data_IF_469257074172
#
_entry.id   IF_469257074172
#
_cell.length_a   1.000
_cell.length_b   1.000
_cell.length_c   1.000
_cell.angle_alpha   90.00
_cell.angle_beta   90.00
_cell.angle_gamma   90.00
#
_symmetry.space_group_name_H-M   'P 1'
#
loop_
_entity.id
_entity.type
_entity.pdbx_description
1 polymer ?
#
# COMPACT_ATOMS: atom_id res chain seq x y z
N UNK A 1 24.20 -2.51 -6.64
CA UNK A 1 23.15 -2.66 -7.35
C UNK A 1 22.19 -1.08 -6.59
N UNK A 2 21.57 -0.67 -5.57
CA UNK A 2 21.22 0.27 -5.06
C UNK A 2 21.51 1.68 -5.46
N UNK A 3 23.11 1.99 -5.02
CA UNK A 3 23.84 3.21 -5.64
C UNK A 3 24.28 3.03 -6.87
N UNK A 4 24.00 2.03 -7.57
CA UNK A 4 25.30 1.61 -8.73
C UNK A 4 23.64 2.39 -9.75
N UNK A 5 22.21 1.43 -9.97
CA UNK A 5 21.60 2.22 -10.05
C UNK A 5 20.53 3.11 -9.60
N UNK A 6 21.00 4.14 -8.91
CA UNK A 6 20.58 5.36 -8.16
C UNK A 6 19.19 5.11 -7.56
N UNK A 7 18.75 3.55 -7.04
CA UNK A 7 17.15 3.68 -6.48
C UNK A 7 17.20 4.31 -5.37
N UNK A 8 16.06 5.28 -4.97
CA UNK A 8 15.85 6.19 -4.32
C UNK A 8 15.10 5.41 -2.94
N UNK A 9 14.46 4.69 -3.31
CA UNK A 9 13.43 4.19 -2.20
C UNK A 9 13.38 2.41 -2.33
N UNK A 10 13.08 1.88 -1.58
CA UNK A 10 13.02 0.50 -1.31
C UNK A 10 11.57 0.06 -0.11
N UNK A 11 10.58 -0.47 -0.67
CA UNK A 11 9.59 -1.13 0.25
C UNK A 11 9.53 -2.61 -0.10
N UNK A 12 8.83 -2.83 1.26
CA UNK A 12 8.28 -4.79 0.92
C UNK A 12 7.39 -4.54 2.23
N UNK A 13 6.24 -5.86 1.65
CA UNK A 13 5.03 -6.71 2.02
C UNK A 13 5.34 -6.36 4.11
N UNK A 14 4.05 -6.05 4.55
CA UNK A 14 4.06 -6.25 6.02
C UNK A 14 3.11 -7.07 6.41
N UNK A 15 4.03 -8.73 5.76
CA UNK A 15 2.90 -10.39 5.43
C UNK A 15 3.95 -10.89 6.04
N UNK A 16 3.63 -12.12 6.22
CA UNK A 16 4.36 -13.47 6.34
C UNK A 16 4.43 -14.12 4.92
N UNK A 17 5.63 -14.29 4.50
CA UNK A 17 6.04 -15.05 3.18
C UNK A 17 6.38 -16.68 3.41
N UNK A 18 6.36 -16.96 4.38
CA UNK A 18 7.45 -18.06 4.97
C UNK A 18 7.41 -18.54 6.32
N UNK A 19 7.61 -20.00 6.66
CA UNK A 19 8.20 -20.22 7.68
C UNK A 19 9.37 -21.14 7.28
N UNK A 20 8.94 -22.65 8.16
CA UNK A 20 9.23 -23.44 7.42
C UNK A 20 9.33 -24.17 5.81
N UNK A 21 8.61 -23.13 5.28
CA UNK A 21 8.72 -23.50 3.86
C UNK A 21 7.89 -21.96 3.18
N UNK A 22 8.23 -21.94 2.12
CA UNK A 22 7.33 -20.48 1.21
C UNK A 22 6.15 -20.63 1.24
N UNK A 23 5.40 -19.46 1.46
CA UNK A 23 3.70 -19.32 1.31
C UNK A 23 3.89 -18.58 -0.06
N UNK A 24 3.43 -18.90 -0.58
CA UNK A 24 2.90 -18.41 -2.31
C UNK A 24 1.60 -17.34 -2.11
N UNK A 25 1.69 -16.66 -0.96
CA UNK A 25 0.34 -15.80 -0.68
C UNK A 25 1.15 -15.16 0.19
N UNK A 26 0.68 -13.68 0.06
CA UNK A 26 0.60 -12.79 1.46
C UNK A 26 -0.42 -13.08 2.42
N UNK A 27 0.63 -13.17 3.92
CA UNK A 27 -0.25 -13.45 4.98
C UNK A 27 -0.34 -12.59 5.68
N UNK A 28 -1.37 -12.20 6.68
CA UNK A 28 -1.75 -11.25 7.64
C UNK A 28 -0.40 -11.53 8.80
N UNK A 29 -0.13 -10.55 9.29
CA UNK A 29 0.92 -10.38 10.51
C UNK A 29 -0.89 -10.45 11.39
N UNK A 30 -0.62 -10.59 12.67
CA UNK A 30 -1.35 -10.80 13.68
C UNK A 30 -1.08 -9.31 14.07
N UNK A 31 -2.52 -8.46 14.26
CA UNK A 31 -2.24 -6.88 14.69
C UNK A 31 -2.37 -6.86 16.22
N UNK A 32 -1.39 -6.83 16.65
CA UNK A 32 -0.69 -7.52 18.29
C UNK A 32 0.74 -6.45 18.76
N UNK A 33 0.37 -5.83 19.97
CA UNK A 33 1.87 -5.19 20.17
C UNK A 33 3.42 -6.30 20.00
N UNK A 34 3.00 -7.61 20.51
CA UNK A 34 4.49 -8.71 19.98
C UNK A 34 4.47 -8.39 19.00
N UNK A 35 3.92 -8.23 17.55
CA UNK A 35 3.77 -8.31 16.22
C UNK A 35 4.50 -6.85 16.14
N UNK A 36 4.19 -6.27 16.41
CA UNK A 36 4.65 -4.45 16.46
C UNK A 36 6.28 -4.82 16.31
N UNK A 37 6.58 -5.13 17.60
CA UNK A 37 7.75 -4.76 18.02
C UNK A 37 9.15 -6.01 16.76
N UNK A 38 8.30 -6.86 16.94
CA UNK A 38 8.89 -8.54 16.18
C UNK A 38 9.17 -7.86 14.90
N UNK A 39 8.03 -7.02 13.79
CA UNK A 39 8.66 -6.57 12.51
C UNK A 39 9.47 -5.35 13.01
N UNK A 40 9.52 -4.26 13.92
CA UNK A 40 10.00 -3.07 13.76
C UNK A 40 11.38 -3.40 14.13
N UNK A 41 12.26 -4.78 14.85
CA UNK A 41 13.53 -4.97 14.70
C UNK A 41 14.07 -5.61 13.52
N UNK A 42 12.92 -6.07 13.04
CA UNK A 42 13.72 -7.05 11.46
C UNK A 42 13.60 -5.37 10.65
N UNK A 43 12.91 -4.48 10.40
CA UNK A 43 13.14 -3.44 9.70
C UNK A 43 14.27 -2.70 9.97
N UNK A 44 14.46 -2.81 11.65
CA UNK A 44 15.88 -1.82 11.73
C UNK A 44 17.30 -2.74 11.04
N UNK A 45 16.81 -4.27 11.48
CA UNK A 45 18.05 -5.07 10.75
C UNK A 45 18.26 -4.61 9.26
N UNK A 46 17.09 -4.88 8.31
CA UNK A 46 17.10 -4.52 7.37
C UNK A 46 17.63 -3.06 6.72
N UNK A 47 17.55 -2.16 7.30
CA UNK A 47 17.91 -0.82 6.67
C UNK A 47 19.46 -1.00 7.62
N UNK A 48 19.90 -1.62 8.88
CA UNK A 48 21.04 -1.97 9.25
C UNK A 48 21.99 -2.25 8.07
N UNK A 49 21.56 -3.13 6.97
CA UNK A 49 22.05 -3.80 6.34
C UNK A 49 22.16 -3.07 5.03
N UNK A 50 21.30 -2.55 4.82
CA UNK A 50 21.18 -1.89 3.03
C UNK A 50 21.50 -0.77 3.12
N UNK A 51 22.22 -0.09 4.46
CA UNK A 51 22.54 1.03 4.97
C UNK A 51 21.28 2.55 4.58
N UNK A 52 20.35 2.46 4.64
CA UNK A 52 19.35 3.39 4.14
C UNK A 52 17.81 3.06 4.86
N UNK A 53 16.56 4.09 4.49
CA UNK A 53 15.67 3.64 4.82
C UNK A 53 14.96 2.96 4.06
N UNK A 54 14.06 2.16 4.70
CA UNK A 54 12.73 1.68 3.59
C UNK A 54 11.55 1.99 3.83
N UNK A 55 10.80 1.61 3.31
CA UNK A 55 9.15 1.59 3.44
C UNK A 55 8.60 0.27 3.63
N UNK A 56 7.26 -0.18 3.87
CA UNK A 56 6.40 -1.16 4.35
C UNK A 56 5.61 -0.92 3.30
N UNK A 57 4.89 -1.95 3.41
CA UNK A 57 3.44 -1.60 1.92
C UNK A 57 2.38 -2.44 3.15
N UNK A 58 1.09 -2.03 2.78
CA UNK A 58 -0.05 -2.46 3.60
C UNK A 58 -0.43 -3.29 2.63
N UNK A 59 -0.79 -4.56 2.61
CA UNK A 59 -1.77 -5.88 1.94
C UNK A 59 -2.83 -5.94 2.02
N UNK A 60 -3.77 -6.49 0.95
CA UNK A 60 -5.09 -6.77 1.24
C UNK A 60 -4.63 -8.38 1.70
N UNK A 61 -5.91 -8.59 3.02
CA UNK A 61 -5.82 -9.62 3.95
C UNK A 61 -7.42 -10.53 4.29
N UNK A 62 -7.48 -11.60 4.18
CA UNK A 62 -8.72 -12.36 3.90
C UNK A 62 -8.95 -13.42 5.01
N UNK A 63 -8.20 -13.12 6.24
CA UNK A 63 -8.38 -14.16 7.43
C UNK A 63 -7.42 -13.59 8.16
N UNK A 64 -7.68 -13.02 9.53
CA UNK A 64 -6.97 -12.74 10.49
C UNK A 64 -6.70 -13.59 11.51
N UNK A 65 -5.38 -14.11 11.94
CA UNK A 65 -5.30 -14.84 13.40
C UNK A 65 -5.67 -14.19 14.61
N UNK A 66 -4.92 -13.22 15.12
CA UNK A 66 -5.00 -12.23 16.10
C UNK A 66 -5.37 -11.03 16.12
N UNK A 67 -6.14 -10.21 16.73
CA UNK A 67 -6.54 -8.78 16.44
C UNK A 67 -6.84 -8.14 17.72
N UNK A 68 -5.94 -7.78 18.61
CA UNK A 68 -5.61 -7.23 18.96
C UNK A 68 -5.91 -5.51 19.27
N UNK A 69 -5.59 -4.88 17.66
CA UNK A 69 -5.60 -3.83 17.44
C UNK A 69 -6.29 -3.33 15.84
N UNK A 70 -6.78 -2.27 15.44
CA UNK A 70 -7.24 -2.38 13.82
C UNK A 70 -6.25 -2.35 13.15
N UNK A 71 -6.37 -1.87 11.94
CA UNK A 71 -5.01 -2.31 10.85
C UNK A 71 -4.20 -0.85 11.16
N UNK A 72 -5.27 0.03 11.20
CA UNK A 72 -4.24 1.78 11.00
C UNK A 72 -3.98 1.31 12.50
N UNK A 73 -4.06 1.38 13.52
CA UNK A 73 -3.60 1.28 14.74
C UNK A 73 -1.87 0.48 14.60
N UNK A 74 -2.26 -0.77 13.96
CA UNK A 74 -1.05 -1.27 13.59
C UNK A 74 0.41 -1.03 12.75
N UNK A 75 -0.25 -0.91 11.81
CA UNK A 75 0.51 0.03 10.92
C UNK A 75 1.22 1.73 11.50
N UNK A 76 0.45 2.40 12.13
CA UNK A 76 0.57 3.26 12.71
C UNK A 76 1.92 3.28 14.41
N UNK A 77 1.57 1.93 14.22
CA UNK A 77 1.96 1.42 15.84
C UNK A 77 3.62 0.99 14.97
N UNK A 78 3.55 0.50 14.31
CA UNK A 78 5.18 0.06 13.32
C UNK A 78 6.06 1.01 13.16
N UNK A 79 5.14 2.33 12.35
CA UNK A 79 5.64 3.44 11.58
C UNK A 79 6.02 3.93 13.05
N UNK A 80 5.75 4.25 14.36
CA UNK A 80 6.25 4.93 15.49
C UNK A 80 7.27 4.23 16.03
N UNK A 81 7.00 2.63 16.13
CA UNK A 81 8.26 2.13 16.25
C UNK A 81 9.80 1.95 16.12
N UNK A 82 9.38 2.25 14.76
CA UNK A 82 10.71 2.32 13.83
C UNK A 82 10.42 3.51 12.48
N UNK A 83 11.86 3.85 12.65
CA UNK A 83 11.93 5.11 11.43
C UNK A 83 12.05 4.24 10.17
N UNK A 84 10.77 4.11 9.39
CA UNK A 84 10.69 3.46 8.24
C UNK A 84 9.57 4.61 7.81
N UNK A 85 9.55 4.30 6.32
CA UNK A 85 8.41 4.99 5.58
C UNK A 85 7.15 4.19 5.14
N UNK A 86 6.63 4.52 4.58
CA UNK A 86 5.58 3.37 3.56
C UNK A 86 4.98 3.78 2.66
N UNK A 87 4.45 2.57 1.73
CA UNK A 87 3.91 2.51 0.75
C UNK A 87 2.30 2.12 0.99
N UNK A 88 1.36 3.47 0.58
CA UNK A 88 0.47 3.08 0.36
C UNK A 88 -0.26 2.76 -0.88
N UNK A 89 -0.92 1.64 -0.56
CA UNK A 89 -1.64 0.98 -1.84
C UNK A 89 -3.01 1.09 -1.47
N UNK A 90 -3.26 1.81 -2.10
CA UNK A 90 -4.92 2.44 -2.27
C UNK A 90 -5.70 1.47 -2.48
N UNK A 91 -5.95 0.61 -3.60
CA UNK A 91 -6.61 -0.89 -4.08
C UNK A 91 -6.85 -1.70 -3.06
N UNK A 92 -5.59 -2.15 -1.88
CA UNK A 92 -5.71 -2.90 -0.97
C UNK A 92 -6.18 -2.80 0.00
N UNK A 93 -6.35 -1.09 0.84
CA UNK A 93 -6.97 -0.27 1.49
C UNK A 93 -8.66 -0.32 1.01
N UNK A 94 -8.82 -0.10 -0.47
CA UNK A 94 -10.40 -0.57 -0.89
C UNK A 94 -10.78 -1.46 -0.47
N UNK A 95 -10.33 -2.59 -0.94
CA UNK A 95 -10.31 -4.34 -0.89
C UNK A 95 -10.67 -4.42 0.51
N UNK A 96 -9.71 -4.14 1.50
CA UNK A 96 -9.72 -4.36 3.03
C UNK A 96 -10.48 -3.69 3.51
N UNK A 97 -11.28 -2.44 3.24
CA UNK A 97 -12.37 -1.72 3.94
C UNK A 97 -13.61 -2.61 3.43
N UNK A 98 -13.70 -3.00 2.41
CA UNK A 98 -14.92 -3.79 2.16
C UNK A 98 -14.98 -4.79 2.50
N UNK A 99 -14.02 -5.61 2.50
CA UNK A 99 -13.88 -7.47 3.55
C UNK A 99 -13.96 -7.30 4.73
N UNK A 100 -13.60 -6.09 5.26
CA UNK A 100 -13.73 -6.00 6.85
C UNK A 100 -14.27 -4.81 7.69
N UNK A 101 -15.20 -4.11 6.80
CA UNK A 101 -16.25 -3.01 7.02
C UNK A 101 -15.72 -1.79 7.87
N UNK A 102 -15.02 -1.28 7.32
CA UNK A 102 -14.48 -0.38 7.98
C UNK A 102 -14.40 0.95 6.51
N UNK A 103 -14.05 2.23 7.16
CA UNK A 103 -13.96 3.12 6.37
C UNK A 103 -12.48 3.40 5.61
N UNK A 104 -12.70 3.10 4.25
CA UNK A 104 -11.35 3.25 3.36
C UNK A 104 -10.89 4.85 3.57
N UNK A 105 -11.43 6.07 3.25
CA UNK A 105 -10.35 7.38 3.28
C UNK A 105 -10.32 7.63 5.04
N UNK A 106 -11.12 6.95 6.25
CA UNK A 106 -10.38 7.51 7.23
C UNK A 106 -9.41 6.76 7.47
N UNK A 107 -8.90 5.20 6.77
CA UNK A 107 -7.49 4.28 7.19
C UNK A 107 -6.51 5.49 6.54
N UNK A 108 -6.78 5.49 5.10
CA UNK A 108 -6.18 6.77 4.30
C UNK A 108 -5.74 8.14 5.38
N UNK A 109 -6.54 9.07 5.75
CA UNK A 109 -6.70 9.86 6.50
C UNK A 109 -5.42 9.87 7.85
N UNK A 110 -5.90 8.45 8.37
CA UNK A 110 -5.31 8.07 9.05
C UNK A 110 -3.71 8.11 9.44
N UNK A 111 -3.11 7.88 7.90
CA UNK A 111 -1.94 7.78 7.98
C UNK A 111 -1.17 8.74 7.89
N UNK A 112 0.16 8.36 8.35
CA UNK A 112 1.24 10.16 8.66
C UNK A 112 1.82 10.58 7.08
N UNK A 113 1.67 11.84 7.03
CA UNK A 113 2.05 12.08 5.53
C UNK A 113 3.50 12.20 5.05
N UNK A 114 4.37 13.10 6.33
CA UNK A 114 5.54 12.64 6.18
C UNK A 114 6.60 11.14 5.89
N UNK A 115 5.52 10.48 6.30
CA UNK A 115 5.94 8.72 6.45
C UNK A 115 5.62 8.54 4.51
N UNK A 116 5.05 8.66 3.72
CA UNK A 116 4.39 8.49 2.75
C UNK A 116 5.57 8.51 2.02
N UNK A 117 5.95 7.28 0.69
CA UNK A 117 7.20 7.41 0.33
C UNK A 117 6.24 7.16 -1.20
N UNK A 118 5.88 6.24 -1.32
CA UNK A 118 5.09 5.85 -2.47
C UNK A 118 3.56 5.81 -2.70
N UNK A 119 2.82 5.43 -3.49
CA UNK A 119 1.47 5.00 -3.67
C UNK A 119 1.18 3.95 -4.70
N UNK A 120 0.38 2.62 -4.55
CA UNK A 120 0.01 1.71 -5.89
C UNK A 120 -1.42 1.76 -5.86
N UNK A 121 -1.83 1.88 -7.09
CA UNK A 121 -2.95 1.84 -7.75
C UNK A 121 -3.37 0.34 -8.48
N UNK A 122 -4.37 -0.17 -8.15
CA UNK A 122 -4.99 -1.20 -9.07
C UNK A 122 -5.72 -1.76 -8.98
N UNK A 123 -6.43 -2.39 -9.62
CA UNK A 123 -7.94 -3.27 -10.32
C UNK A 123 -8.05 -4.55 -9.38
N UNK A 124 -9.04 -5.12 -8.49
CA UNK A 124 -9.77 -6.00 -7.69
C UNK A 124 -10.49 -6.68 -8.66
N UNK A 125 -11.01 -8.18 -8.25
CA UNK A 125 -12.17 -8.97 -8.56
C UNK A 125 -12.92 -8.87 -7.87
N UNK A 126 -14.49 -8.51 -8.15
CA UNK A 126 -15.44 -8.71 -7.71
C UNK A 126 -16.42 -10.00 -7.31
N UNK A 127 -15.71 -10.71 -6.28
CA UNK A 127 -16.18 -12.33 -5.79
C UNK A 127 -17.38 -11.97 -5.51
N UNK A 128 -17.82 -11.19 -4.27
CA UNK A 128 -19.41 -10.63 -4.09
C UNK A 128 -19.59 -9.25 -3.25
N UNK A 129 -20.65 -8.67 -2.81
CA UNK A 129 -20.66 -7.22 -2.49
C UNK A 129 -19.96 -7.42 -0.98
N UNK A 130 -19.84 -7.73 -0.61
CA UNK A 130 -18.82 -7.91 0.92
C UNK A 130 -17.44 -8.55 0.82
N UNK A 131 -17.15 -8.97 -0.49
CA UNK A 131 -15.71 -9.78 -0.95
C UNK A 131 -15.22 -9.60 -1.91
N UNK A 132 -13.91 -8.63 -1.84
CA UNK A 132 -13.47 -8.07 -2.93
C UNK A 132 -12.25 -9.04 -2.92
N UNK A 133 -11.60 -9.75 -4.03
CA UNK A 133 -9.86 -10.44 -4.05
C UNK A 133 -9.74 -9.47 -5.20
N UNK A 134 -8.50 -9.06 -4.15
CA UNK A 134 -6.83 -8.28 -4.75
C UNK A 134 -6.43 -9.06 -5.64
N UNK A 135 -6.34 -9.20 -7.05
CA UNK A 135 -5.50 -10.01 -8.03
C UNK A 135 -5.09 -9.25 -9.01
N UNK A 136 -4.80 -7.85 -9.22
CA UNK A 136 -4.05 -6.79 -9.97
C UNK A 136 -4.23 -7.34 -11.21
N UNK A 137 -5.52 -7.36 -11.70
CA UNK A 137 -5.54 -8.27 -13.05
C UNK A 137 -6.77 -7.84 -13.69
N UNK A 138 -7.67 -6.68 -13.24
CA UNK A 138 -8.46 -5.89 -13.94
C UNK A 138 -7.92 -4.38 -13.80
N UNK A 139 -9.01 -3.60 -14.70
CA UNK A 139 -8.42 -2.06 -14.87
C UNK A 139 -9.40 -1.72 -13.38
N UNK A 140 -8.22 -0.44 -12.87
CA UNK A 140 -8.72 -0.07 -11.31
C UNK A 140 -10.20 0.83 -11.78
N UNK A 141 -11.00 0.55 -10.93
CA UNK A 141 -12.37 0.75 -10.56
C UNK A 141 -12.59 2.25 -10.33
N UNK A 142 -13.41 3.07 -10.59
CA UNK A 142 -14.02 4.65 -10.13
C UNK A 142 -13.58 4.82 -9.06
N UNK A 143 -14.06 3.69 -8.06
CA UNK A 143 -13.96 3.93 -6.89
C UNK A 143 -12.50 4.33 -6.12
N UNK A 144 -12.14 3.46 -6.57
CA UNK A 144 -10.06 3.29 -6.64
C UNK A 144 -10.02 4.88 -7.07
N UNK A 145 -10.04 4.90 -8.04
CA UNK A 145 -9.88 6.12 -8.59
C UNK A 145 -9.97 7.56 -7.79
N UNK A 146 -11.27 7.43 -7.03
CA UNK A 146 -11.56 8.39 -6.35
C UNK A 146 -11.58 8.58 -5.39
N UNK A 147 -11.03 7.22 -4.45
CA UNK A 147 -10.07 7.55 -3.13
C UNK A 147 -8.37 8.24 -3.47
N UNK A 148 -8.26 7.62 -4.79
CA UNK A 148 -6.97 8.25 -5.30
C UNK A 148 -6.55 9.69 -4.93
N UNK A 149 -7.91 10.44 -5.70
CA UNK A 149 -7.88 11.92 -5.91
C UNK A 149 -8.27 12.38 -3.84
N UNK A 150 -8.72 11.51 -3.44
CA UNK A 150 -9.22 12.17 -1.93
C UNK A 150 -8.31 11.64 -1.41
N UNK A 151 -6.95 11.04 -1.15
CA UNK A 151 -5.36 10.94 -0.77
C UNK A 151 -4.96 11.68 -1.17
N UNK A 152 -4.63 12.25 -2.46
CA UNK A 152 -3.46 13.39 -2.97
C UNK A 152 -4.57 14.72 -2.41
N UNK A 153 -5.49 15.31 -2.32
CA UNK A 153 -6.13 16.38 -1.53
C UNK A 153 -5.56 16.16 -0.06
N UNK A 154 -5.34 15.33 0.29
CA UNK A 154 -4.98 14.90 1.86
C UNK A 154 -3.05 15.01 2.57
N UNK A 155 -2.85 14.42 1.76
CA UNK A 155 -1.21 14.04 1.89
C UNK A 155 -0.19 14.73 0.57
N UNK A 156 -1.29 15.33 -0.11
CA UNK A 156 -0.26 15.65 -1.52
C UNK A 156 0.08 14.82 -2.85
N UNK A 157 0.80 15.69 -3.89
CA UNK A 157 1.36 14.42 -4.87
C UNK A 157 2.41 13.50 -3.70
N UNK A 158 2.49 11.96 -4.14
CA UNK A 158 3.58 11.22 -3.69
C UNK A 158 3.82 10.26 -5.48
N UNK A 159 4.72 10.14 -5.48
CA UNK A 159 5.03 9.29 -6.56
C UNK A 159 3.98 8.16 -6.51
N UNK A 160 3.27 7.93 -8.05
CA UNK A 160 2.12 6.68 -7.61
C UNK A 160 2.66 5.53 -8.89
N UNK A 161 2.32 4.45 -8.64
CA UNK A 161 2.73 3.20 -9.68
C UNK A 161 1.29 2.65 -9.94
N UNK A 162 0.69 2.13 -11.15
CA UNK A 162 -0.19 0.88 -11.57
C UNK A 162 0.43 0.08 -11.26
N UNK A 163 -0.16 -0.91 -10.88
CA UNK A 163 0.07 -2.44 -10.46
C UNK A 163 -0.65 -3.15 -10.96
N UNK A 164 0.06 -4.55 -11.86
CA UNK A 164 -0.95 -4.98 -12.95
C UNK A 164 0.09 -6.98 -12.98
N UNK A 165 -0.62 -7.37 -12.16
CA UNK A 165 0.12 -8.98 -12.37
C UNK A 165 -0.35 -10.00 -12.97
N UNK A 166 -1.51 -9.94 -12.91
CA UNK A 166 -2.06 -10.54 -14.08
C UNK A 166 -3.20 -9.98 -15.26
N UNK A 167 -3.63 -10.65 -16.06
CA UNK A 167 -4.01 -10.51 -17.81
C UNK A 167 -3.50 -8.99 -18.00
N UNK A 168 -2.32 -9.01 -18.18
CA UNK A 168 -1.54 -7.99 -18.50
C UNK A 168 -1.85 -7.18 -19.90
N UNK A 169 -2.60 -6.24 -20.47
CA UNK A 169 -2.90 -6.06 -21.08
C UNK A 169 -1.64 -5.05 -22.22
N UNK A 170 -2.05 -5.15 -23.57
CA UNK A 170 -1.28 -4.22 -24.64
C UNK A 170 -0.59 -3.10 -23.97
N UNK A 171 0.86 -2.48 -24.08
CA UNK A 171 1.11 -1.36 -23.60
C UNK A 171 0.54 -0.22 -23.62
N UNK A 172 -0.16 0.15 -24.64
CA UNK A 172 -1.30 0.93 -24.90
C UNK A 172 -2.05 1.23 -24.25
N UNK A 173 -3.06 0.04 -23.74
CA UNK A 173 -4.41 -0.05 -22.91
C UNK A 173 -3.51 0.51 -21.31
N UNK A 174 -2.76 0.13 -21.24
CA UNK A 174 -2.47 -0.24 -19.72
C UNK A 174 -1.71 1.61 -19.52
N UNK A 175 -0.83 2.15 -20.83
CA UNK A 175 -0.87 3.41 -20.70
C UNK A 175 -1.88 4.38 -20.33
N UNK A 176 -3.16 4.39 -20.74
CA UNK A 176 -4.65 5.24 -20.46
C UNK A 176 -4.48 5.85 -19.11
N UNK A 177 -4.53 4.25 -18.10
CA UNK A 177 -4.17 4.44 -16.63
C UNK A 177 -3.24 5.06 -16.06
N UNK A 178 -2.15 5.26 -16.69
CA UNK A 178 -0.52 5.64 -16.20
C UNK A 178 -1.07 7.28 -16.66
N UNK A 179 -1.71 7.54 -17.73
CA UNK A 179 -1.86 8.71 -17.75
C UNK A 179 -2.78 9.74 -17.18
N UNK A 180 -4.00 8.54 -17.06
CA UNK A 180 -5.26 9.37 -15.70
C UNK A 180 -4.66 9.73 -14.64
N UNK A 181 -3.78 9.02 -13.68
CA UNK A 181 -2.86 8.99 -12.76
C UNK A 181 -2.24 10.15 -13.32
N UNK A 182 -1.46 10.60 -14.19
CA UNK A 182 -1.02 11.98 -14.76
C UNK A 182 -1.59 13.02 -14.39
N UNK A 183 -2.85 13.14 -14.99
CA UNK A 183 -4.12 13.90 -14.97
C UNK A 183 -4.30 14.37 -13.70
N UNK A 184 -4.52 13.38 -12.80
CA UNK A 184 -4.89 14.10 -11.35
C UNK A 184 -3.49 14.75 -10.36
N UNK A 185 -2.30 14.52 -10.72
CA UNK A 185 -1.37 15.11 -10.30
C UNK A 185 -0.94 16.08 -10.62
N UNK A 186 -1.36 16.12 -12.32
CA UNK A 186 -1.10 17.72 -12.80
C UNK A 186 -2.31 18.50 -12.32
N UNK A 187 -3.39 18.17 -11.82
CA UNK A 187 -4.94 18.72 -11.50
C UNK A 187 -4.32 19.51 -9.94
N UNK A 188 -3.83 18.32 -9.46
CA UNK A 188 -3.55 18.81 -7.98
C UNK A 188 -2.57 19.82 -8.01
N UNK A 189 -1.61 19.97 -8.53
CA UNK A 189 -0.38 21.34 -8.69
C UNK A 189 -0.40 22.36 -8.88
N UNK A 190 -1.79 22.42 -10.22
CA UNK A 190 -2.30 23.59 -10.20
C UNK A 190 -3.37 24.12 -9.61
N UNK A 191 -3.63 23.67 -8.53
CA UNK A 191 -4.63 24.05 -7.40
C UNK A 191 -3.81 24.48 -5.92
N UNK A 192 -2.39 23.72 -6.00
CA UNK A 192 -1.77 24.16 -4.89
C UNK A 192 -0.51 25.25 -5.49
N UNK A 193 -0.36 25.94 -6.42
CA UNK A 193 0.06 26.77 -7.29
C UNK A 193 -0.34 28.20 -6.58
N UNK A 194 -2.23 28.30 -6.37
CA UNK A 194 -2.43 29.43 -6.68
C UNK A 194 -2.39 29.64 -5.16
#
# INVERSE_FOLDING_TARGET
FFKEHQIQTYTEHLSYCGDSGHLYDLMPIPFTEEAVHYVADRIRRVQDVLEMKIGIENISFYAMPCQDMSEKEFVNAVLNEVDCGLLLDVNNTYVNAINHRYDALDYIQSMPTERLMYLHMAGHFDEADDLKIDTHGQDVKDEVWALLEQTYQHHGVVPTLLERDFNIPPLPELMQEVAQIQSYQRAWELKDAK
#
